data_IF_025777398100
#
_entry.id   IF_025777398100
#
_cell.length_a   1.000
_cell.length_b   1.000
_cell.length_c   1.000
_cell.angle_alpha   90.00
_cell.angle_beta   90.00
_cell.angle_gamma   90.00
#
_symmetry.space_group_name_H-M   'P 1'
#
loop_
_entity.id
_entity.type
_entity.pdbx_description
1 polymer ?
#
# COMPACT_ATOMS: atom_id res chain seq x y z
N UNK A 1 -27.45 13.83 79.74
CA UNK A 1 -25.44 14.15 78.61
C UNK A 1 -25.04 13.45 78.26
N UNK A 2 -25.60 11.50 78.66
CA UNK A 2 -24.44 10.94 77.94
C UNK A 2 -25.49 10.79 76.50
N UNK A 3 -26.89 10.73 75.98
CA UNK A 3 -27.49 10.57 74.95
C UNK A 3 -27.22 11.62 73.40
N UNK A 4 -27.07 13.12 74.01
CA UNK A 4 -26.09 14.24 73.57
C UNK A 4 -24.60 13.57 73.10
N UNK A 5 -24.00 12.99 74.01
CA UNK A 5 -22.43 12.53 73.31
C UNK A 5 -22.61 11.63 72.04
N UNK A 6 -23.41 10.63 72.82
CA UNK A 6 -23.54 9.56 71.57
C UNK A 6 -24.00 9.79 70.53
N UNK A 7 -25.09 11.05 70.08
CA UNK A 7 -25.61 11.35 69.00
C UNK A 7 -24.56 12.25 68.09
N UNK A 8 -23.54 13.21 69.09
CA UNK A 8 -22.48 14.00 68.36
C UNK A 8 -21.13 12.75 68.42
N UNK A 9 -21.12 12.01 68.66
CA UNK A 9 -20.24 10.89 68.11
C UNK A 9 -20.73 10.30 67.17
N UNK A 10 -21.79 9.64 66.87
CA UNK A 10 -22.25 9.30 65.90
C UNK A 10 -22.64 10.49 64.06
N UNK A 11 -22.60 11.57 64.70
CA UNK A 11 -22.39 12.09 63.70
C UNK A 11 -21.07 12.05 63.01
N UNK A 12 -20.35 12.64 63.74
CA UNK A 12 -18.62 12.79 63.23
C UNK A 12 -18.02 11.36 63.16
N UNK A 13 -18.97 10.02 63.06
CA UNK A 13 -18.22 9.18 62.21
C UNK A 13 -18.80 8.68 61.53
N UNK A 14 -20.09 9.36 60.74
CA UNK A 14 -21.00 9.35 59.88
C UNK A 14 -20.31 10.20 58.54
N UNK A 15 -19.94 11.49 59.38
CA UNK A 15 -18.97 12.42 58.50
C UNK A 15 -17.61 12.32 57.98
N UNK A 16 -16.99 11.14 58.84
CA UNK A 16 -15.70 10.70 59.07
C UNK A 16 -15.84 9.52 57.67
N UNK A 17 -16.53 8.47 57.85
CA UNK A 17 -16.75 7.57 57.12
C UNK A 17 -17.44 8.15 55.33
N UNK A 18 -18.24 9.04 55.54
CA UNK A 18 -18.16 9.81 53.90
C UNK A 18 -17.02 10.19 53.37
N UNK A 19 -16.27 11.40 54.14
CA UNK A 19 -15.11 11.54 53.73
C UNK A 19 -14.05 11.02 53.88
N UNK A 20 -14.16 9.57 53.93
CA UNK A 20 -12.98 8.45 53.49
C UNK A 20 -13.54 7.63 52.43
N UNK A 21 -14.76 7.45 51.97
CA UNK A 21 -15.20 7.16 50.98
C UNK A 21 -15.28 7.90 49.47
N UNK A 22 -15.08 9.57 50.12
CA UNK A 22 -14.59 10.09 48.84
C UNK A 22 -13.26 10.30 48.80
N UNK A 23 -12.45 10.25 49.65
CA UNK A 23 -11.29 9.88 49.08
C UNK A 23 -10.89 8.70 48.64
N UNK A 24 -11.23 7.35 48.96
CA UNK A 24 -11.49 6.25 48.01
C UNK A 24 -11.70 6.26 46.87
N UNK A 25 -12.56 6.67 46.48
CA UNK A 25 -13.37 7.18 45.16
C UNK A 25 -12.08 8.25 44.06
N UNK A 26 -12.33 9.12 45.01
CA UNK A 26 -10.85 9.79 44.25
C UNK A 26 -9.05 9.33 43.94
N UNK A 27 -9.24 8.05 44.91
CA UNK A 27 -7.61 7.40 44.93
C UNK A 27 -8.39 6.48 43.76
N UNK A 28 -9.48 5.66 43.49
CA UNK A 28 -9.48 5.00 42.24
C UNK A 28 -9.67 5.34 41.34
N UNK A 29 -10.32 6.84 41.10
CA UNK A 29 -10.09 7.30 39.48
C UNK A 29 -8.85 7.60 39.11
N UNK A 30 -8.05 8.09 40.30
CA UNK A 30 -6.48 8.37 39.67
C UNK A 30 -5.79 7.12 39.58
N UNK A 31 -5.89 5.78 39.61
CA UNK A 31 -5.59 4.67 39.43
C UNK A 31 -5.72 4.60 38.15
N UNK A 32 -7.22 4.36 37.79
CA UNK A 32 -7.79 3.76 36.68
C UNK A 32 -7.36 5.02 35.37
N UNK A 33 -6.97 5.87 35.87
CA UNK A 33 -6.44 7.14 34.55
C UNK A 33 -5.35 6.50 34.54
N UNK A 34 -4.48 6.07 35.66
CA UNK A 34 -3.19 5.20 35.07
C UNK A 34 -2.79 4.21 34.86
N UNK A 35 -3.73 3.86 35.15
CA UNK A 35 -4.10 2.22 33.99
C UNK A 35 -4.34 2.32 32.83
N UNK A 36 -5.21 3.14 32.16
CA UNK A 36 -5.63 3.97 30.98
C UNK A 36 -5.09 4.32 30.14
N UNK A 37 -3.80 4.77 31.04
CA UNK A 37 -2.52 5.92 30.48
C UNK A 37 -1.76 4.38 29.80
N UNK A 38 -1.80 3.49 30.68
CA UNK A 38 -0.54 2.45 30.45
C UNK A 38 -1.00 1.58 29.68
N UNK A 39 -2.53 1.59 29.75
CA UNK A 39 -2.91 0.27 27.81
C UNK A 39 -2.70 1.16 26.95
N UNK A 40 -2.44 2.95 26.94
CA UNK A 40 -2.62 2.99 25.41
C UNK A 40 -1.15 2.94 25.09
N UNK A 41 0.14 3.53 26.05
CA UNK A 41 1.56 2.95 25.65
C UNK A 41 1.74 1.73 25.57
N UNK A 42 1.28 0.83 26.15
CA UNK A 42 1.45 -0.65 26.05
C UNK A 42 1.33 -1.28 24.44
N UNK A 43 -0.06 -0.36 24.09
CA UNK A 43 -0.60 -0.35 22.66
C UNK A 43 0.28 0.68 21.57
N UNK A 44 0.38 1.55 21.91
CA UNK A 44 1.46 2.01 21.19
C UNK A 44 2.50 1.56 20.49
N UNK A 45 3.27 0.96 21.53
CA UNK A 45 4.26 0.27 21.84
C UNK A 45 4.20 -1.30 20.76
N UNK A 46 3.15 -1.61 21.10
CA UNK A 46 3.03 -2.65 20.46
C UNK A 46 2.54 -2.71 18.76
N UNK A 47 2.10 -1.61 18.61
CA UNK A 47 1.80 -0.97 16.93
C UNK A 47 3.23 -0.47 16.40
N UNK A 48 4.07 0.00 17.19
CA UNK A 48 5.40 0.63 16.60
C UNK A 48 6.27 -0.48 16.33
N UNK A 49 6.26 -1.96 17.30
CA UNK A 49 6.98 -3.11 17.04
C UNK A 49 6.59 -3.81 15.68
N UNK A 50 5.06 -3.76 15.55
CA UNK A 50 4.58 -4.71 14.59
C UNK A 50 5.18 -3.71 13.29
N UNK A 51 4.95 -2.37 13.49
CA UNK A 51 5.02 -1.76 12.08
C UNK A 51 7.23 -1.78 11.78
N UNK A 52 7.81 -2.09 12.82
CA UNK A 52 9.41 -2.26 12.56
C UNK A 52 9.93 -3.49 11.62
N UNK A 53 8.46 -4.49 12.42
CA UNK A 53 8.57 -5.62 11.66
C UNK A 53 8.43 -5.96 10.46
N UNK A 54 7.42 -4.91 9.79
CA UNK A 54 6.75 -5.24 8.67
C UNK A 54 7.93 -4.42 7.97
N UNK A 55 7.81 -3.32 8.52
CA UNK A 55 9.62 -2.49 7.41
C UNK A 55 10.72 -3.18 7.35
N UNK A 56 11.30 -3.96 8.04
CA UNK A 56 12.21 -5.45 8.10
C UNK A 56 11.84 -6.45 6.71
N UNK A 57 10.80 -7.12 6.75
CA UNK A 57 10.51 -7.65 5.82
C UNK A 57 10.14 -7.19 4.38
N UNK A 58 9.26 -5.67 4.78
CA UNK A 58 9.90 -4.93 3.14
C UNK A 58 10.97 -4.78 2.57
N UNK A 59 12.05 -4.72 3.37
CA UNK A 59 13.53 -4.61 3.46
C UNK A 59 14.00 -5.87 2.50
N UNK A 60 13.85 -6.47 3.46
CA UNK A 60 14.39 -8.12 3.10
C UNK A 60 13.89 -8.39 1.89
N UNK A 61 12.69 -8.46 1.52
CA UNK A 61 12.41 -8.52 0.09
C UNK A 61 12.72 -7.43 -1.25
N UNK A 62 13.13 -6.12 -0.70
CA UNK A 62 13.88 -6.01 -1.57
C UNK A 62 15.45 -6.22 -1.69
N UNK A 63 16.16 -6.59 -1.22
CA UNK A 63 17.15 -6.95 -0.73
C UNK A 63 17.31 -8.64 -1.52
N UNK A 64 16.30 -9.04 -1.80
CA UNK A 64 15.79 -10.44 -2.18
C UNK A 64 15.77 -10.14 -3.81
N UNK A 65 14.55 -9.70 -3.88
CA UNK A 65 14.59 -9.02 -5.39
C UNK A 65 15.93 -8.30 -5.95
N UNK A 66 17.10 -7.81 -5.40
CA UNK A 66 17.70 -7.30 -5.54
C UNK A 66 18.91 -8.32 -6.44
N UNK A 67 18.75 -9.00 -5.72
CA UNK A 67 19.89 -10.16 -5.45
C UNK A 67 19.33 -11.15 -6.65
N UNK A 68 18.39 -11.28 -6.59
CA UNK A 68 17.68 -11.89 -7.60
C UNK A 68 18.40 -11.33 -9.06
N UNK A 69 17.92 -10.35 -9.00
CA UNK A 69 18.02 -9.63 -10.41
C UNK A 69 19.58 -9.55 -10.55
N UNK A 70 20.16 -9.04 -10.09
CA UNK A 70 22.05 -8.95 -10.36
C UNK A 70 21.91 -10.59 -10.64
N UNK A 71 22.23 -11.55 -9.78
CA UNK A 71 22.13 -12.80 -10.47
C UNK A 71 21.65 -13.08 -12.08
N UNK A 72 20.47 -12.69 -12.10
CA UNK A 72 19.69 -13.11 -13.38
C UNK A 72 20.50 -12.39 -14.95
N UNK A 73 20.92 -10.62 -14.49
CA UNK A 73 22.05 -10.15 -15.29
C UNK A 73 22.96 -10.91 -15.51
N UNK A 74 23.62 -11.20 -14.49
CA UNK A 74 25.42 -11.84 -14.58
C UNK A 74 25.11 -12.94 -15.66
N UNK A 75 24.13 -13.98 -15.27
CA UNK A 75 23.61 -15.22 -15.92
C UNK A 75 23.69 -14.55 -17.35
N UNK A 76 22.28 -13.80 -17.79
CA UNK A 76 22.43 -13.27 -19.30
C UNK A 76 24.04 -13.06 -19.87
N UNK A 77 24.70 -12.00 -19.10
CA UNK A 77 25.76 -12.22 -19.55
C UNK A 77 26.89 -12.70 -20.05
N UNK A 78 26.96 -13.91 -18.86
CA UNK A 78 27.63 -15.20 -19.22
C UNK A 78 27.07 -16.03 -20.46
N UNK A 79 26.02 -16.07 -20.49
CA UNK A 79 25.15 -16.90 -21.75
C UNK A 79 25.53 -16.21 -23.09
N UNK A 80 25.34 -14.46 -23.41
CA UNK A 80 25.97 -13.97 -24.74
C UNK A 80 27.58 -14.13 -24.96
N UNK A 81 28.13 -14.09 -23.82
CA UNK A 81 29.67 -14.40 -24.40
C UNK A 81 29.74 -15.60 -24.84
N UNK A 82 28.92 -16.49 -23.97
CA UNK A 82 29.45 -18.26 -24.69
C UNK A 82 28.80 -18.49 -25.89
N UNK A 83 27.17 -17.50 -25.95
CA UNK A 83 27.23 -17.35 -27.31
C UNK A 83 28.07 -17.20 -28.48
N UNK A 84 28.43 -15.85 -27.99
CA UNK A 84 29.26 -14.96 -29.08
C UNK A 84 30.51 -15.98 -29.88
N UNK A 85 31.16 -16.40 -28.76
CA UNK A 85 32.36 -17.34 -28.30
C UNK A 85 32.09 -18.58 -29.52
N UNK A 86 30.77 -19.15 -29.89
CA UNK A 86 30.37 -20.52 -30.51
C UNK A 86 29.97 -19.67 -31.68
N UNK A 87 29.60 -18.79 -31.89
CA UNK A 87 29.22 -17.81 -33.07
C UNK A 87 30.97 -17.89 -33.96
N UNK A 88 31.32 -17.14 -33.42
CA UNK A 88 33.21 -17.06 -33.93
C UNK A 88 33.57 -17.91 -33.96
N UNK A 89 33.52 -19.21 -34.10
CA UNK A 89 34.24 -20.72 -34.01
C UNK A 89 33.59 -20.99 -35.10
N UNK A 90 32.55 -20.93 -35.21
CA UNK A 90 31.12 -21.62 -36.66
C UNK A 90 31.83 -20.93 -37.68
N UNK A 91 31.73 -19.05 -37.44
CA UNK A 91 32.52 -18.67 -38.66
C UNK A 91 33.77 -18.84 -38.96
N UNK A 92 34.92 -18.70 -37.88
CA UNK A 92 35.89 -19.98 -38.20
C UNK A 92 36.07 -21.05 -39.02
N UNK A 93 35.10 -21.98 -38.79
CA UNK A 93 34.79 -23.32 -39.49
C UNK A 93 34.43 -23.04 -40.72
N UNK A 94 33.53 -22.49 -41.01
CA UNK A 94 32.54 -21.81 -41.98
C UNK A 94 33.61 -21.38 -43.10
N UNK A 95 34.50 -20.60 -42.90
CA UNK A 95 35.69 -19.74 -43.19
C UNK A 95 36.40 -20.95 -43.91
N UNK A 96 37.66 -22.04 -43.02
CA UNK A 96 37.99 -22.95 -43.40
C UNK A 96 37.45 -23.68 -44.25
N UNK A 97 36.24 -24.61 -44.35
CA UNK A 97 35.80 -24.91 -45.09
C UNK A 97 35.45 -24.43 -46.67
N UNK A 98 35.01 -23.26 -46.34
CA UNK A 98 34.97 -23.01 -47.84
C UNK A 98 36.27 -22.38 -48.57
N UNK A 99 37.44 -21.92 -48.21
CA UNK A 99 38.86 -22.06 -48.55
C UNK A 99 39.53 -23.11 -48.61
N UNK A 100 39.31 -24.65 -47.99
CA UNK A 100 39.22 -25.57 -48.69
C UNK A 100 38.60 -26.03 -49.71
N UNK A 101 37.39 -26.11 -50.38
CA UNK A 101 36.56 -26.14 -51.23
C UNK A 101 36.86 -25.48 -52.57
N UNK A 102 37.32 -24.38 -52.03
CA UNK A 102 37.98 -23.48 -53.56
C UNK A 102 39.19 -23.89 -53.75
N UNK A 103 40.29 -24.08 -53.09
CA UNK A 103 41.43 -24.46 -53.32
C UNK A 103 41.58 -25.98 -53.63
N UNK A 104 40.20 -27.30 -53.23
CA UNK A 104 40.07 -28.21 -53.99
C UNK A 104 40.03 -27.89 -55.24
N UNK A 105 39.12 -27.25 -55.51
CA UNK A 105 38.44 -26.66 -56.91
C UNK A 105 39.68 -26.22 -58.29
N UNK A 106 40.57 -25.21 -57.76
CA UNK A 106 41.15 -24.75 -58.28
C UNK A 106 42.47 -25.37 -58.92
N UNK A 107 42.77 -27.11 -57.42
CA UNK A 107 43.95 -27.63 -57.45
C UNK A 107 43.09 -28.71 -58.88
N UNK A 108 41.97 -28.94 -58.98
CA UNK A 108 41.17 -30.08 -59.83
C UNK A 108 41.10 -29.16 -61.18
N UNK A 109 40.72 -27.86 -61.87
CA UNK A 109 40.80 -27.22 -62.53
C UNK A 109 42.61 -27.12 -63.70
N UNK A 110 43.49 -26.72 -62.71
CA UNK A 110 44.57 -26.81 -62.44
C UNK A 110 45.22 -27.90 -63.30
N UNK A 111 45.00 -29.27 -62.47
CA UNK A 111 45.70 -30.49 -62.96
C UNK A 111 45.10 -31.02 -64.14
N UNK A 112 43.56 -30.19 -64.54
CA UNK A 112 42.52 -30.42 -66.17
C UNK A 112 43.67 -29.88 -67.00
N UNK A 113 43.64 -28.47 -66.68
CA UNK A 113 44.32 -27.38 -67.76
C UNK A 113 45.84 -28.09 -68.56
N UNK A 114 46.74 -28.38 -67.21
CA UNK A 114 47.87 -28.89 -67.31
C UNK A 114 47.77 -30.21 -68.06
N UNK A 115 47.14 -31.51 -67.60
CA UNK A 115 46.98 -32.46 -68.55
C UNK A 115 46.32 -32.03 -70.22
N UNK A 116 45.42 -31.05 -70.17
CA UNK A 116 44.81 -30.71 -72.07
C UNK A 116 46.49 -29.79 -72.67
N UNK A 117 46.88 -29.26 -71.61
CA UNK A 117 48.09 -28.41 -72.53
C UNK A 117 49.13 -29.71 -72.61
N UNK A 118 49.79 -30.53 -72.19
CA UNK A 118 50.37 -31.94 -72.79
C UNK A 118 49.72 -32.51 -73.46
N UNK A 119 48.84 -32.29 -73.97
CA UNK A 119 47.80 -33.26 -74.81
C UNK A 119 47.79 -32.10 -76.02
N UNK A 120 47.45 -31.21 -76.45
CA UNK A 120 47.92 -30.14 -76.72
C UNK A 120 49.32 -29.61 -77.59
N UNK A 121 50.40 -29.91 -76.85
CA UNK A 121 51.37 -29.93 -77.07
C UNK A 121 51.69 -31.06 -77.76
N UNK A 122 51.94 -32.33 -77.43
CA UNK A 122 51.84 -33.44 -78.51
C UNK A 122 51.10 -33.39 -79.81
N UNK A 123 49.73 -32.88 -79.73
CA UNK A 123 49.67 -32.68 -81.50
C UNK A 123 50.26 -31.62 -82.14
N UNK A 124 50.09 -30.33 -81.56
CA UNK A 124 51.06 -29.68 -82.56
C UNK A 124 52.19 -29.91 -82.51
N UNK A 125 53.29 -30.44 -81.78
CA UNK A 125 54.44 -31.07 -82.13
C UNK A 125 54.77 -32.08 -82.85
N UNK A 126 53.53 -32.67 -83.15
CA UNK A 126 53.77 -33.87 -83.97
C UNK A 126 52.73 -32.80 -85.70
N UNK A 127 52.07 -32.70 -85.89
CA UNK A 127 51.89 -31.53 -86.99
C UNK A 127 52.79 -30.67 -87.60
N UNK A 128 53.14 -29.98 -86.79
CA UNK A 128 54.53 -29.47 -87.02
C UNK A 128 56.04 -30.53 -87.69
N UNK A 129 56.32 -31.44 -86.39
CA UNK A 129 57.19 -32.37 -87.42
C UNK A 129 56.47 -32.75 -88.67
N UNK A 130 55.24 -33.01 -89.24
CA UNK A 130 54.63 -33.91 -90.47
C UNK A 130 55.13 -32.68 -91.22
N UNK A 131 54.61 -31.47 -91.26
CA UNK A 131 54.89 -30.29 -92.11
C UNK A 131 56.06 -30.14 -92.90
N UNK A 132 57.32 -29.98 -91.50
CA UNK A 132 58.49 -29.65 -91.48
C UNK A 132 59.20 -31.18 -92.59
N UNK A 133 58.50 -32.06 -92.23
CA UNK A 133 58.57 -33.65 -93.76
C UNK A 133 58.41 -33.11 -95.30
N UNK A 134 57.62 -32.56 -95.19
CA UNK A 134 56.67 -31.89 -96.19
C UNK A 134 58.06 -31.01 -97.63
N UNK A 135 58.40 -30.02 -96.31
CA UNK A 135 59.67 -29.35 -97.15
C UNK A 135 60.64 -29.99 -97.68
N UNK A 136 60.52 -30.60 -98.96
CA UNK A 136 62.08 -31.02 -99.42
C UNK A 136 63.07 -30.07 -99.33
N UNK A 137 63.22 -28.45 -99.34
CA UNK A 137 64.20 -27.60 -99.78
C UNK A 137 64.69 -27.04 -98.66
N UNK A 138 64.42 -27.19 -97.23
CA UNK A 138 65.11 -26.35 -96.45
C UNK A 138 65.83 -27.61 -95.82
N UNK A 139 67.19 -26.71 -95.76
CA UNK A 139 68.56 -27.10 -94.31
C UNK A 139 68.36 -28.12 -93.45
N UNK A 140 68.66 -28.83 -93.24
CA UNK A 140 68.91 -29.96 -92.06
C UNK A 140 69.05 -28.43 -90.66
N UNK A 141 69.75 -27.73 -90.52
CA UNK A 141 70.09 -26.84 -89.91
C UNK A 141 69.14 -25.92 -89.30
N UNK A 142 68.36 -25.20 -90.88
CA UNK A 142 66.83 -24.38 -90.66
C UNK A 142 65.87 -25.20 -90.06
N UNK A 143 65.76 -26.44 -90.24
CA UNK A 143 64.08 -27.26 -89.60
C UNK A 143 64.47 -26.91 -88.10
N UNK A 144 65.66 -27.90 -88.30
CA UNK A 144 66.09 -28.27 -86.23
C UNK A 144 66.28 -26.34 -85.56
N UNK A 145 66.79 -25.12 -86.48
CA UNK A 145 66.04 -24.19 -85.89
C UNK A 145 64.77 -23.73 -85.47
N UNK A 146 63.85 -24.08 -86.76
CA UNK A 146 62.91 -23.35 -86.86
C UNK A 146 61.99 -24.64 -85.53
N UNK A 147 61.80 -25.51 -85.85
CA UNK A 147 61.04 -26.45 -84.76
C UNK A 147 61.61 -26.15 -82.91
N UNK A 148 62.74 -25.02 -83.43
CA UNK A 148 63.45 -25.05 -81.54
C UNK A 148 62.44 -23.78 -81.17
N UNK A 149 62.58 -22.67 -81.69
CA UNK A 149 61.43 -21.89 -82.16
C UNK A 149 60.31 -21.58 -81.56
N UNK A 150 59.32 -22.50 -82.71
CA UNK A 150 58.34 -23.02 -82.43
C UNK A 150 58.06 -23.61 -81.10
N UNK A 151 58.80 -24.88 -80.66
CA UNK A 151 58.79 -25.24 -79.14
C UNK A 151 58.75 -24.50 -77.88
N UNK A 152 59.69 -22.92 -78.14
CA UNK A 152 59.88 -22.03 -77.46
C UNK A 152 58.84 -21.61 -77.31
N UNK A 153 58.01 -20.78 -78.47
CA UNK A 153 57.05 -20.20 -78.50
C UNK A 153 56.02 -20.71 -77.97
N UNK A 154 55.05 -21.89 -78.19
CA UNK A 154 54.45 -22.71 -77.67
C UNK A 154 54.42 -22.67 -76.17
N UNK A 155 55.96 -23.03 -75.69
CA UNK A 155 55.86 -23.34 -74.07
C UNK A 155 55.88 -21.97 -73.76
N UNK A 156 56.45 -20.79 -74.03
CA UNK A 156 55.90 -19.23 -73.80
C UNK A 156 54.34 -18.67 -73.75
N UNK A 157 53.83 -19.37 -74.57
CA UNK A 157 52.09 -18.88 -74.60
C UNK A 157 51.66 -20.09 -73.57
N UNK A 158 52.20 -21.36 -73.46
CA UNK A 158 51.54 -22.07 -72.54
C UNK A 158 52.11 -21.28 -71.22
N UNK A 159 53.28 -21.02 -70.71
CA UNK A 159 52.82 -20.49 -69.81
C UNK A 159 52.50 -19.26 -69.43
N UNK A 160 52.06 -18.21 -70.49
CA UNK A 160 51.40 -17.55 -70.20
C UNK A 160 49.75 -17.79 -70.12
N UNK A 161 49.47 -18.78 -70.34
CA UNK A 161 47.63 -19.17 -70.43
C UNK A 161 47.57 -19.81 -68.93
N UNK A 162 49.17 -20.68 -68.56
CA UNK A 162 48.97 -21.08 -67.11
C UNK A 162 48.70 -19.57 -66.09
N UNK A 163 49.88 -18.89 -66.45
CA UNK A 163 49.68 -17.39 -65.47
C UNK A 163 48.83 -16.72 -65.27
N UNK A 164 47.24 -16.91 -66.74
CA UNK A 164 46.21 -16.44 -66.90
C UNK A 164 45.13 -16.77 -65.73
N UNK A 165 45.50 -18.27 -65.90
CA UNK A 165 44.81 -19.41 -65.40
C UNK A 165 44.69 -19.08 -63.69
N UNK A 166 45.50 -19.33 -63.11
CA UNK A 166 46.55 -18.75 -62.05
C UNK A 166 45.74 -17.38 -61.72
N UNK A 167 45.71 -16.28 -62.17
CA UNK A 167 45.39 -14.84 -61.94
C UNK A 167 43.84 -15.03 -61.58
N UNK A 168 43.11 -15.85 -62.35
CA UNK A 168 42.16 -16.24 -62.41
C UNK A 168 41.24 -16.62 -61.02
N UNK A 169 42.12 -17.80 -60.52
CA UNK A 169 42.18 -18.56 -59.44
C UNK A 169 42.48 -17.47 -58.35
N UNK A 170 43.11 -16.95 -57.94
CA UNK A 170 43.18 -16.27 -57.11
C UNK A 170 42.14 -14.80 -56.70
N UNK A 171 42.01 -14.23 -58.00
CA UNK A 171 40.30 -13.57 -57.96
C UNK A 171 39.11 -14.25 -57.80
N UNK A 172 38.95 -15.05 -58.07
CA UNK A 172 37.74 -15.70 -57.80
C UNK A 172 37.86 -16.35 -56.36
N UNK A 173 39.34 -16.65 -55.58
CA UNK A 173 38.95 -16.79 -54.28
C UNK A 173 39.31 -15.48 -53.23
N UNK A 174 39.75 -14.13 -53.87
CA UNK A 174 39.78 -13.10 -53.16
C UNK A 174 38.34 -12.59 -52.99
N UNK A 175 37.76 -12.57 -53.96
CA UNK A 175 35.98 -12.62 -53.76
C UNK A 175 35.30 -13.35 -53.34
N UNK A 176 35.56 -14.35 -53.02
CA UNK A 176 34.42 -15.15 -52.07
C UNK A 176 35.08 -15.17 -50.44
N UNK A 177 36.34 -14.65 -50.34
CA UNK A 177 36.62 -14.51 -48.98
C UNK A 177 36.36 -12.95 -48.76
N UNK A 178 36.04 -11.92 -49.56
CA UNK A 178 35.58 -10.95 -49.24
C UNK A 178 33.96 -11.19 -48.71
N UNK A 179 33.48 -11.49 -49.49
CA UNK A 179 32.10 -12.23 -49.57
C UNK A 179 31.69 -13.02 -48.01
N UNK A 180 32.01 -13.71 -48.01
CA UNK A 180 32.06 -14.34 -46.79
C UNK A 180 32.21 -13.39 -45.49
N UNK A 181 33.09 -12.47 -45.65
CA UNK A 181 33.45 -11.66 -44.42
C UNK A 181 32.60 -10.83 -44.60
N UNK A 182 31.96 -10.52 -45.06
CA UNK A 182 30.80 -9.61 -45.54
C UNK A 182 29.42 -10.48 -45.15
N UNK A 183 29.24 -11.38 -45.38
CA UNK A 183 27.94 -11.98 -44.57
C UNK A 183 28.44 -12.56 -43.15
N UNK A 184 29.56 -12.68 -43.03
CA UNK A 184 29.53 -12.89 -41.50
C UNK A 184 29.81 -11.53 -40.27
N UNK A 185 30.40 -10.50 -40.96
CA UNK A 185 29.91 -9.22 -40.52
C UNK A 185 28.85 -9.27 -39.99
N UNK A 186 27.55 -8.60 -41.11
CA UNK A 186 26.04 -8.88 -41.66
C UNK A 186 25.26 -9.63 -40.12
N UNK A 187 26.28 -11.01 -40.15
CA UNK A 187 25.20 -11.63 -39.23
C UNK A 187 25.72 -11.44 -37.45
N UNK A 188 27.03 -11.32 -37.38
CA UNK A 188 27.53 -10.88 -36.09
C UNK A 188 26.60 -9.84 -35.34
N UNK A 189 26.37 -8.80 -36.72
CA UNK A 189 25.78 -7.30 -35.93
C UNK A 189 24.37 -7.56 -35.69
N UNK A 190 23.43 -8.77 -36.69
CA UNK A 190 22.60 -9.21 -36.27
C UNK A 190 22.20 -9.58 -35.25
N UNK A 191 23.00 -10.27 -34.67
CA UNK A 191 23.28 -11.30 -33.38
C UNK A 191 23.39 -10.45 -32.29
N UNK A 192 24.69 -9.50 -32.23
CA UNK A 192 24.76 -8.36 -31.44
C UNK A 192 23.40 -7.67 -31.32
N UNK A 193 22.71 -6.85 -32.44
CA UNK A 193 21.50 -6.36 -32.13
C UNK A 193 20.61 -7.21 -31.29
N UNK A 194 20.43 -8.80 -31.23
CA UNK A 194 19.49 -9.60 -30.52
C UNK A 194 19.54 -9.64 -29.36
N UNK A 195 20.93 -9.77 -29.41
CA UNK A 195 21.17 -9.61 -27.78
C UNK A 195 21.14 -8.54 -27.11
N UNK A 196 21.33 -7.13 -27.68
CA UNK A 196 21.32 -5.66 -27.28
C UNK A 196 19.37 -5.76 -26.71
N UNK A 197 18.76 -5.91 -27.53
CA UNK A 197 17.01 -6.38 -27.40
C UNK A 197 16.59 -7.36 -25.90
N UNK A 198 17.73 -8.43 -26.19
CA UNK A 198 17.50 -9.08 -24.92
C UNK A 198 17.76 -8.63 -23.25
N UNK A 199 18.53 -7.77 -23.48
CA UNK A 199 18.88 -7.32 -22.32
C UNK A 199 18.05 -6.00 -21.94
N UNK A 200 17.64 -5.35 -23.16
CA UNK A 200 16.89 -4.05 -22.74
C UNK A 200 15.44 -4.43 -22.12
N UNK A 201 14.87 -5.81 -23.05
CA UNK A 201 14.02 -6.17 -22.24
C UNK A 201 14.35 -6.71 -20.98
N UNK A 202 15.14 -7.67 -20.78
CA UNK A 202 15.79 -7.64 -19.43
C UNK A 202 15.13 -7.03 -18.04
N UNK A 203 15.80 -5.77 -18.74
CA UNK A 203 16.05 -4.34 -17.74
C UNK A 203 14.57 -4.01 -17.40
N UNK A 204 13.73 -3.85 -18.81
CA UNK A 204 12.16 -3.60 -18.40
C UNK A 204 11.61 -4.37 -17.81
N UNK A 205 11.36 -5.42 -17.65
CA UNK A 205 10.90 -6.48 -17.29
C UNK A 205 11.50 -6.29 -15.51
N UNK A 206 12.60 -5.92 -15.21
CA UNK A 206 12.81 -6.06 -14.12
C UNK A 206 12.60 -4.51 -13.49
N UNK A 207 12.09 -3.37 -14.20
CA UNK A 207 11.58 -1.99 -13.96
C UNK A 207 10.58 -2.30 -13.61
N UNK A 208 9.36 -3.07 -14.26
CA UNK A 208 8.09 -3.24 -14.05
C UNK A 208 7.95 -3.97 -12.80
N UNK A 209 8.75 -5.27 -12.65
CA UNK A 209 8.70 -5.80 -11.33
C UNK A 209 9.14 -4.62 -10.11
N UNK A 210 9.91 -4.00 -10.08
CA UNK A 210 10.21 -3.00 -9.29
C UNK A 210 9.19 -2.00 -8.86
N UNK A 211 8.78 -1.44 -9.71
CA UNK A 211 7.30 -0.58 -9.72
C UNK A 211 6.53 -1.71 -9.30
N UNK A 212 6.07 -2.57 -9.84
CA UNK A 212 4.45 -3.42 -9.29
C UNK A 212 4.78 -4.17 -7.57
N UNK A 213 6.02 -4.00 -7.24
CA UNK A 213 6.72 -4.43 -5.65
C UNK A 213 6.25 -2.88 -5.16
N UNK A 214 6.71 -1.96 -5.25
CA UNK A 214 6.63 -0.60 -4.58
C UNK A 214 5.36 -0.57 -4.41
N UNK A 215 4.29 -0.22 -5.12
CA UNK A 215 2.95 -0.37 -4.87
C UNK A 215 2.63 -1.05 -3.80
N UNK A 216 2.80 -2.36 -4.37
CA UNK A 216 1.96 -3.24 -2.98
C UNK A 216 3.09 -3.55 -2.02
N UNK A 217 4.01 -2.81 -1.83
CA UNK A 217 4.70 -2.35 -0.48
C UNK A 217 3.94 -1.21 -0.05
N UNK A 218 3.46 -0.30 -0.59
CA UNK A 218 3.19 0.57 -0.65
C UNK A 218 1.41 0.72 -0.02
N UNK A 219 0.88 -0.23 -0.80
CA UNK A 219 -0.46 -0.56 -0.28
C UNK A 219 -0.47 -1.43 0.89
N UNK A 220 0.57 -2.23 0.93
CA UNK A 220 0.46 -3.36 2.64
C UNK A 220 1.12 -2.44 3.59
N UNK A 221 1.76 -1.11 3.62
CA UNK A 221 2.15 0.00 4.90
C UNK A 221 0.77 0.49 5.21
N UNK A 222 0.14 1.09 4.19
CA UNK A 222 -1.40 1.75 4.24
C UNK A 222 -2.18 1.23 4.85
N UNK A 223 -2.73 -0.13 4.96
CA UNK A 223 -3.35 -1.00 5.24
C UNK A 223 -3.24 -1.32 6.60
N UNK A 224 -1.83 -1.53 6.41
CA UNK A 224 -1.07 -1.59 8.13
C UNK A 224 -1.29 -0.40 9.04
N UNK A 225 -1.25 0.96 8.56
CA UNK A 225 -1.39 2.13 9.25
C UNK A 225 -2.94 2.30 9.25
N UNK A 226 -3.39 2.26 8.69
CA UNK A 226 -5.53 2.26 8.77
C UNK A 226 -5.57 1.04 10.16
N UNK A 227 -5.31 -0.01 9.81
CA UNK A 227 -5.65 -0.67 11.10
C UNK A 227 -4.82 -0.25 12.35
N UNK A 228 -3.81 0.21 12.32
CA UNK A 228 -3.27 0.51 13.86
C UNK A 228 -4.08 1.71 14.32
N UNK A 229 -4.17 2.63 13.20
CA UNK A 229 -5.38 3.64 13.89
C UNK A 229 -6.68 3.83 14.25
N UNK A 230 -7.29 2.31 13.62
CA UNK A 230 -8.62 1.72 13.88
C UNK A 230 -8.32 1.23 15.37
N UNK A 231 -7.52 1.13 15.71
CA UNK A 231 -6.83 -0.36 16.55
C UNK A 231 -7.37 1.27 17.99
N UNK A 232 -5.99 1.92 17.80
CA UNK A 232 -5.79 3.04 18.65
C UNK A 232 -7.08 3.75 18.76
N UNK A 233 -7.85 4.25 18.12
CA UNK A 233 -9.00 5.23 18.17
C UNK A 233 -9.71 4.28 19.39
N UNK A 234 -10.12 2.73 18.50
CA UNK A 234 -11.38 2.18 19.18
C UNK A 234 -11.03 2.31 20.91
N UNK A 235 -9.85 2.11 20.84
CA UNK A 235 -9.05 2.18 22.62
C UNK A 235 -9.56 3.35 23.04
N UNK A 236 -8.86 4.38 22.66
CA UNK A 236 -9.21 5.36 22.90
C UNK A 236 -10.28 5.80 23.28
N UNK A 237 -11.34 5.29 22.37
CA UNK A 237 -12.86 5.77 22.29
C UNK A 237 -13.50 5.15 23.83
N UNK A 238 -13.19 3.94 23.66
CA UNK A 238 -13.27 2.37 25.12
C UNK A 238 -13.03 3.49 26.44
N UNK A 239 -11.40 3.79 26.19
CA UNK A 239 -11.29 4.52 27.72
C UNK A 239 -11.93 6.11 28.12
N UNK A 240 -12.06 6.52 27.29
CA UNK A 240 -12.91 7.82 27.19
C UNK A 240 -14.27 7.46 28.14
N UNK A 241 -14.94 7.02 27.06
CA UNK A 241 -15.91 6.19 27.54
C UNK A 241 -16.15 6.04 28.97
N UNK A 242 -15.39 4.71 29.41
CA UNK A 242 -14.97 4.35 30.55
C UNK A 242 -14.75 5.51 31.89
N UNK A 243 -13.89 6.63 31.59
CA UNK A 243 -13.61 7.58 32.13
C UNK A 243 -15.12 8.14 32.51
N UNK A 244 -15.74 8.81 31.46
CA UNK A 244 -16.76 9.39 31.53
C UNK A 244 -18.36 8.48 32.50
N UNK A 245 -18.41 7.39 32.09
CA UNK A 245 -19.50 6.44 33.15
C UNK A 245 -18.79 6.41 34.41
N UNK A 246 -17.27 6.27 35.02
CA UNK A 246 -16.96 6.69 36.49
C UNK A 246 -16.76 8.21 37.08
N UNK A 247 -16.94 9.05 35.73
CA UNK A 247 -17.09 10.03 36.29
C UNK A 247 -18.51 10.75 37.22
N UNK A 248 -19.72 9.98 35.91
CA UNK A 248 -20.79 10.22 36.21
C UNK A 248 -21.56 9.76 37.04
N UNK A 249 -21.12 8.62 37.77
CA UNK A 249 -21.71 7.76 38.67
C UNK A 249 -20.96 7.76 40.22
N UNK A 250 -19.87 8.87 39.82
CA UNK A 250 -19.20 9.43 40.90
C UNK A 250 -20.37 10.47 41.30
N UNK A 251 -20.56 11.20 40.62
CA UNK A 251 -21.64 12.80 40.21
C UNK A 251 -23.08 12.36 40.73
N UNK A 252 -23.37 10.94 40.43
CA UNK A 252 -24.76 10.58 40.76
C UNK A 252 -24.73 9.91 42.45
N UNK A 253 -23.47 9.32 42.80
CA UNK A 253 -24.02 8.98 44.41
C UNK A 253 -23.50 10.41 45.22
N UNK A 254 -22.86 11.44 44.49
CA UNK A 254 -22.43 12.63 45.44
C UNK A 254 -23.64 13.70 45.69
N UNK A 255 -24.22 13.60 44.33
CA UNK A 255 -25.51 14.15 44.50
C UNK A 255 -26.56 13.48 45.64
N UNK A 256 -26.58 12.04 45.43
CA UNK A 256 -27.46 11.10 46.21
C UNK A 256 -27.49 11.53 48.03
N UNK A 257 -25.87 11.57 48.40
CA UNK A 257 -25.23 11.51 49.57
C UNK A 257 -26.02 13.26 50.18
N UNK A 258 -25.84 14.06 49.19
CA UNK A 258 -26.28 15.31 49.48
C UNK A 258 -27.97 15.65 49.07
N UNK A 259 -28.40 15.31 48.38
CA UNK A 259 -29.97 14.86 48.52
C UNK A 259 -30.24 14.17 50.26
N UNK A 260 -29.80 13.09 50.30
CA UNK A 260 -30.08 12.51 51.56
C UNK A 260 -29.54 13.65 53.02
N UNK A 261 -28.93 14.48 52.82
CA UNK A 261 -28.05 15.21 54.14
C UNK A 261 -29.05 16.24 53.90
N UNK A 262 -29.52 16.77 52.35
CA UNK A 262 -30.46 18.07 52.75
C UNK A 262 -32.13 17.38 53.39
N UNK A 263 -32.57 16.58 53.05
CA UNK A 263 -33.61 15.93 53.58
C UNK A 263 -33.12 15.57 55.18
N UNK A 264 -32.75 14.72 55.42
CA UNK A 264 -31.80 14.76 57.01
C UNK A 264 -31.89 16.32 58.10
N UNK A 265 -30.88 17.29 57.23
CA UNK A 265 -31.36 18.63 58.00
C UNK A 265 -32.88 19.48 57.91
N UNK A 266 -33.62 19.07 56.96
CA UNK A 266 -35.15 19.48 56.45
C UNK A 266 -35.76 19.06 57.94
N UNK A 267 -35.48 17.48 58.09
CA UNK A 267 -36.62 16.83 58.95
C UNK A 267 -36.09 17.34 60.42
N UNK A 268 -34.61 17.78 60.49
CA UNK A 268 -34.10 18.01 61.68
C UNK A 268 -34.86 19.54 62.32
N UNK A 269 -34.72 20.31 61.50
CA UNK A 269 -34.97 21.61 61.68
C UNK A 269 -36.54 21.32 61.93
N UNK A 270 -37.32 20.72 61.26
CA UNK A 270 -38.55 20.60 61.60
C UNK A 270 -39.08 20.30 62.70
N UNK A 271 -38.07 19.53 63.24
CA UNK A 271 -38.55 18.79 64.59
C UNK A 271 -37.92 19.75 65.85
N UNK A 272 -37.20 20.66 65.58
CA UNK A 272 -36.61 21.33 66.59
C UNK A 272 -37.69 23.02 66.32
N UNK A 273 -38.73 23.14 65.45
CA UNK A 273 -39.18 24.29 65.53
C UNK A 273 -40.17 24.54 66.95
N UNK A 274 -39.94 25.54 67.68
CA UNK A 274 -40.68 26.03 68.89
C UNK A 274 -41.88 25.62 68.91
N UNK A 275 -42.29 25.01 69.98
CA UNK A 275 -43.28 24.14 70.41
C UNK A 275 -44.47 25.79 70.73
N UNK A 276 -43.89 26.85 71.15
CA UNK A 276 -44.85 28.30 70.65
C UNK A 276 -45.06 28.10 69.35
N UNK A 277 -44.33 28.19 68.25
CA UNK A 277 -44.70 28.38 66.89
C UNK A 277 -45.34 27.57 66.39
N UNK A 278 -45.46 26.05 66.77
CA UNK A 278 -46.31 24.78 66.24
C UNK A 278 -47.50 25.09 66.63
N UNK A 279 -47.49 25.22 67.70
CA UNK A 279 -48.95 25.58 68.40
C UNK A 279 -49.86 27.30 68.11
N UNK A 280 -48.88 28.56 67.76
CA UNK A 280 -49.18 29.50 67.08
C UNK A 280 -49.76 29.33 65.60
N UNK A 281 -48.94 28.29 64.64
CA UNK A 281 -49.52 28.09 63.59
C UNK A 281 -50.68 26.81 63.71
N UNK A 282 -50.89 26.07 64.70
CA UNK A 282 -52.14 25.36 64.79
C UNK A 282 -53.34 25.97 64.98
N UNK A 283 -53.03 27.19 66.05
CA UNK A 283 -54.09 27.95 66.61
C UNK A 283 -54.37 29.28 65.24
N UNK A 284 -53.58 29.18 64.40
CA UNK A 284 -53.68 30.17 63.32
C UNK A 284 -54.76 29.34 62.41
N UNK A 285 -54.23 28.17 62.17
CA UNK A 285 -55.27 26.65 61.18
C UNK A 285 -56.19 26.81 61.87
N UNK A 286 -56.72 26.46 63.08
CA UNK A 286 -57.85 26.25 64.05
C UNK A 286 -58.78 27.80 63.31
N UNK A 287 -57.83 28.93 64.08
CA UNK A 287 -58.99 30.13 63.75
C UNK A 287 -59.49 30.00 61.93
N UNK A 288 -58.60 30.44 61.10
CA UNK A 288 -59.09 30.35 59.71
C UNK A 288 -60.09 29.08 59.58
N UNK A 289 -60.00 28.08 59.81
CA UNK A 289 -61.14 27.06 59.70
C UNK A 289 -62.33 27.17 60.42
N UNK A 290 -62.80 27.49 61.50
CA UNK A 290 -63.60 27.99 62.74
C UNK A 290 -64.09 29.54 61.65
N UNK A 291 -63.07 30.34 61.57
CA UNK A 291 -63.93 31.79 60.28
C UNK A 291 -64.67 31.18 58.70
N UNK A 292 -63.83 30.04 58.91
CA UNK A 292 -65.05 29.78 56.95
C UNK A 292 -66.14 29.09 57.58
N UNK A 293 -65.87 28.24 58.66
CA UNK A 293 -67.32 27.73 59.06
C UNK A 293 -68.50 28.87 59.25
N UNK A 294 -68.01 29.74 60.52
CA UNK A 294 -69.16 31.01 60.74
C UNK A 294 -68.97 31.61 59.20
N UNK A 295 -68.74 32.11 58.51
CA UNK A 295 -68.49 32.36 57.12
C UNK A 295 -69.75 31.85 56.34
N UNK A 296 -69.51 30.19 56.16
CA UNK A 296 -71.13 29.62 55.81
C UNK A 296 -72.02 29.53 56.42
N UNK A 297 -72.25 29.70 57.70
CA UNK A 297 -73.42 29.47 58.58
C UNK A 297 -74.01 30.98 57.90
N UNK A 298 -72.88 31.92 58.12
CA UNK A 298 -73.85 33.08 57.95
C UNK A 298 -74.59 33.64 56.31
N UNK A 299 -73.35 33.02 55.71
CA UNK A 299 -73.87 33.32 54.16
C UNK A 299 -75.21 32.31 53.75
N UNK A 300 -75.49 31.18 54.56
CA UNK A 300 -76.80 29.82 54.80
C UNK A 300 -77.93 31.04 55.32
N UNK A 301 -77.50 31.80 55.97
CA UNK A 301 -78.25 32.07 56.71
C UNK A 301 -78.85 33.71 55.99
N UNK A 302 -78.14 34.34 55.29
CA UNK A 302 -78.21 35.61 54.90
C UNK A 302 -79.02 35.32 53.35
N UNK A 303 -78.65 33.94 52.94
CA UNK A 303 -79.30 33.36 51.64
C UNK A 303 -80.88 33.02 51.54
N UNK A 304 -81.25 32.33 52.80
CA UNK A 304 -82.44 31.99 52.97
C UNK A 304 -83.05 33.38 53.75
N UNK A 305 -82.84 34.13 54.11
CA UNK A 305 -83.28 35.37 54.60
C UNK A 305 -84.23 36.16 53.21
N UNK A 306 -82.61 36.22 52.19
CA UNK A 306 -83.09 37.38 51.20
C UNK A 306 -84.04 36.08 50.05
N UNK A 307 -84.43 35.04 49.89
CA UNK A 307 -85.14 34.14 49.53
C UNK A 307 -86.26 34.35 49.58
N UNK A 308 -86.84 34.92 51.35
CA UNK A 308 -87.78 34.65 52.37
C UNK A 308 -88.47 35.88 51.96
N UNK A 309 -87.47 37.28 51.54
CA UNK A 309 -87.99 38.43 51.84
C UNK A 309 -88.34 39.06 49.96
N UNK A 310 -87.55 38.40 49.07
CA UNK A 310 -87.51 38.56 47.93
C UNK A 310 -88.76 38.18 47.05
N UNK A 311 -89.45 38.65 45.81
CA UNK A 311 -90.56 38.31 45.16
C UNK A 311 -89.56 37.07 44.33
N UNK A 312 -90.58 35.94 44.03
CA UNK A 312 -89.71 34.77 42.97
C UNK A 312 -88.60 35.18 41.92
N UNK A 313 -89.29 36.14 41.65
CA UNK A 313 -89.02 36.51 39.88
C UNK A 313 -87.34 36.96 40.39
N UNK A 314 -87.02 37.34 41.27
CA UNK A 314 -85.53 37.60 41.87
C UNK A 314 -84.65 36.92 42.24
N UNK A 315 -85.00 35.96 42.64
CA UNK A 315 -84.12 35.05 43.59
C UNK A 315 -83.28 34.08 42.46
N UNK A 316 -83.00 34.55 40.74
CA UNK A 316 -82.13 33.94 40.18
C UNK A 316 -80.99 35.22 40.11
N UNK A 317 -80.88 36.51 40.68
CA UNK A 317 -80.09 37.64 40.38
C UNK A 317 -79.32 37.05 41.79
N UNK A 318 -80.06 37.27 43.26
CA UNK A 318 -79.84 36.85 44.11
C UNK A 318 -78.65 35.90 44.20
N UNK A 319 -79.36 34.93 44.00
CA UNK A 319 -78.45 33.84 44.47
C UNK A 319 -77.23 33.65 43.83
N UNK A 320 -76.72 34.45 42.20
CA UNK A 320 -75.87 34.65 41.79
C UNK A 320 -74.62 35.80 42.22
N UNK A 321 -75.62 36.74 42.53
CA UNK A 321 -74.38 37.69 43.36
C UNK A 321 -74.21 37.21 45.14
N UNK A 322 -74.71 36.75 45.96
CA UNK A 322 -74.38 35.89 47.04
C UNK A 322 -73.45 35.03 46.91
N UNK A 323 -73.47 33.98 45.88
CA UNK A 323 -72.43 32.84 45.52
C UNK A 323 -71.22 34.29 44.85
N UNK A 324 -70.98 34.84 44.19
CA UNK A 324 -69.89 35.95 43.83
C UNK A 324 -68.98 36.47 45.11
N UNK A 325 -70.02 36.63 46.29
CA UNK A 325 -69.94 37.52 47.29
C UNK A 325 -69.00 36.30 48.01
N UNK A 326 -69.84 35.32 48.67
CA UNK A 326 -69.24 34.17 49.66
C UNK A 326 -67.60 33.95 48.61
N UNK A 327 -67.07 33.40 47.46
CA UNK A 327 -66.48 33.33 46.81
C UNK A 327 -65.11 34.45 47.25
N UNK A 328 -65.86 35.35 46.73
CA UNK A 328 -64.59 36.61 47.13
C UNK A 328 -64.52 37.03 48.71
N UNK A 329 -64.82 36.80 49.55
CA UNK A 329 -64.92 36.50 51.23
C UNK A 329 -64.09 35.42 51.32
N UNK A 330 -64.17 34.18 50.68
CA UNK A 330 -62.95 33.06 51.32
C UNK A 330 -62.34 33.35 50.71
N UNK A 331 -61.82 34.19 48.86
CA UNK A 331 -60.48 34.54 48.87
C UNK A 331 -59.57 35.81 49.45
N UNK A 332 -60.27 36.68 50.19
CA UNK A 332 -59.72 37.41 50.96
C UNK A 332 -59.26 36.86 52.23
N UNK A 333 -59.51 35.52 52.97
CA UNK A 333 -59.11 34.80 54.02
C UNK A 333 -57.56 33.96 53.58
N UNK A 334 -57.72 33.58 52.20
CA UNK A 334 -56.69 32.78 52.04
C UNK A 334 -55.05 33.50 51.67
N UNK A 335 -55.00 34.80 51.81
CA UNK A 335 -54.35 35.61 50.97
C UNK A 335 -53.65 36.52 51.76
N UNK A 336 -54.01 36.30 53.02
CA UNK A 336 -53.44 36.97 54.87
C UNK A 336 -52.73 35.42 54.82
#
# INVERSE_FOLDING_TARGET
>A
HACVRDEAVHRDIQEHEQDFELREQMSGYKRMRRQHQKQLIALENRLKAEMDEHMLRLQKELETHANNTYIELERLVKRHVAQTDKEMKSVAAEERRIQQQIVAQQKKELTGFLENQKKEYRLCKDKIKDEMNEDTCASKEEKQERLSRYKETMQHSQAEEEAHLLAQQRLVYDRSCRALKRRSLIRRHEFEQEQLREELNKKRTQKEMEHAMMIRQDESTQDLEHRQLQMLQKLRVELLRLQHQTELENQEEYNSRRQTELHRKHTLEQRQQPRNLKTLEMQIKKQFQDTCKVQNKQYKALRNHQLEVSPKGNHKTILKNLKEEQTRKLCSFSRA
#
